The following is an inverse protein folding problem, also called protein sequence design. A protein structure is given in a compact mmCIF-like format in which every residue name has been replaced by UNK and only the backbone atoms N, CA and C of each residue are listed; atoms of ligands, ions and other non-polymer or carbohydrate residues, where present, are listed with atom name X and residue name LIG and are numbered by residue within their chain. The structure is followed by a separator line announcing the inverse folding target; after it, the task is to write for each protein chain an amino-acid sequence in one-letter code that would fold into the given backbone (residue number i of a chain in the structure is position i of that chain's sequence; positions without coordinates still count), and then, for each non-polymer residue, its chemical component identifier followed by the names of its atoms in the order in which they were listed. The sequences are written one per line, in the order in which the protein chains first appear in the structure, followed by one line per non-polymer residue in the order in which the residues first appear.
data_IF_989371288589
#
_entry.id   IF_989371288589
#
_cell.length_a   1.000
_cell.length_b   1.000
_cell.length_c   1.000
_cell.angle_alpha   90.00
_cell.angle_beta   90.00
_cell.angle_gamma   90.00
#
_symmetry.space_group_name_H-M   'P 1'
#
loop_
_entity.id
_entity.type
_entity.pdbx_description
1 polymer ?
#
# COMPACT_ATOMS: atom_id res chain seq x y z
N UNK A 1 -52.25 0.77 44.57
CA UNK A 1 -51.10 1.02 43.38
C UNK A 1 -50.61 2.02 43.85
N UNK A 2 -49.40 1.93 44.31
CA UNK A 2 -48.00 3.25 44.49
C UNK A 2 -48.03 4.00 43.43
N UNK A 3 -48.93 5.29 43.18
CA UNK A 3 -48.72 6.42 42.00
C UNK A 3 -47.37 6.62 41.84
N UNK A 4 -46.56 7.31 43.38
CA UNK A 4 -44.93 7.30 43.11
C UNK A 4 -43.96 6.46 42.48
N UNK A 5 -44.62 5.25 42.53
CA UNK A 5 -43.62 4.42 42.44
C UNK A 5 -43.66 4.22 40.96
N UNK A 6 -44.51 4.26 39.71
CA UNK A 6 -44.86 3.98 38.60
C UNK A 6 -44.18 5.14 38.34
N UNK A 7 -44.43 6.57 38.50
CA UNK A 7 -43.66 7.85 38.01
C UNK A 7 -42.23 7.55 37.75
N UNK A 8 -41.55 6.73 39.15
CA UNK A 8 -39.92 6.55 39.03
C UNK A 8 -39.87 5.54 38.24
N UNK A 9 -40.64 4.42 37.78
CA UNK A 9 -40.76 3.53 36.76
C UNK A 9 -40.85 4.62 35.08
N UNK A 10 -41.45 5.13 34.89
CA UNK A 10 -41.79 5.51 33.91
C UNK A 10 -40.65 6.35 33.52
N UNK A 11 -40.19 7.14 34.57
CA UNK A 11 -38.65 8.34 34.44
C UNK A 11 -37.85 7.72 33.86
N UNK A 12 -37.37 6.78 34.89
CA UNK A 12 -36.48 5.66 34.38
C UNK A 12 -35.98 4.89 32.78
N UNK A 13 -37.33 4.27 32.56
CA UNK A 13 -37.51 3.81 31.41
C UNK A 13 -37.09 5.14 30.31
N UNK A 14 -37.72 5.97 30.32
CA UNK A 14 -37.76 7.01 29.63
C UNK A 14 -35.98 7.53 29.20
N UNK A 15 -35.41 7.68 30.25
CA UNK A 15 -33.86 8.29 30.67
C UNK A 15 -33.38 7.46 30.02
N UNK A 16 -33.56 5.72 29.83
CA UNK A 16 -32.60 5.21 29.59
C UNK A 16 -32.73 4.70 27.83
N UNK A 17 -34.22 4.72 27.89
CA UNK A 17 -34.35 4.67 26.24
C UNK A 17 -33.86 6.26 25.45
N UNK A 18 -33.60 7.08 26.50
CA UNK A 18 -32.85 8.41 25.35
C UNK A 18 -31.29 8.39 25.63
N UNK A 19 -31.14 7.86 26.62
CA UNK A 19 -29.68 7.57 26.51
C UNK A 19 -28.93 6.27 25.66
N UNK A 20 -29.71 5.26 25.66
CA UNK A 20 -29.59 4.40 24.49
C UNK A 20 -29.64 4.55 23.23
N UNK A 21 -30.58 5.42 22.89
CA UNK A 21 -31.16 6.30 21.47
C UNK A 21 -29.74 7.32 21.02
N UNK A 22 -29.10 7.74 21.78
CA UNK A 22 -27.77 9.23 21.52
C UNK A 22 -26.51 8.20 20.56
N UNK A 23 -27.26 8.46 19.64
CA UNK A 23 -26.08 8.06 18.68
C UNK A 23 -25.00 9.00 18.29
N UNK A 24 -23.47 8.25 18.16
CA UNK A 24 -22.46 8.94 18.13
C UNK A 24 -22.29 10.32 16.91
N UNK A 25 -21.91 11.31 16.91
CA UNK A 25 -22.03 11.99 15.79
C UNK A 25 -21.11 11.88 14.64
N UNK A 26 -20.31 10.98 15.18
CA UNK A 26 -19.46 10.60 14.16
C UNK A 26 -19.94 9.85 13.47
N UNK A 27 -20.84 9.09 13.62
CA UNK A 27 -21.82 7.76 12.82
C UNK A 27 -22.30 8.79 12.04
N UNK A 28 -22.96 10.05 11.90
CA UNK A 28 -23.24 10.44 10.79
C UNK A 28 -22.42 10.39 9.70
N UNK A 29 -21.00 11.33 9.85
CA UNK A 29 -19.80 11.77 9.38
C UNK A 29 -19.30 10.28 8.72
N UNK A 30 -19.46 9.36 9.38
CA UNK A 30 -18.91 8.15 8.82
C UNK A 30 -19.79 7.39 7.94
N UNK A 31 -21.07 7.69 7.84
CA UNK A 31 -22.20 7.13 6.90
C UNK A 31 -21.76 7.79 5.63
N UNK A 32 -21.61 9.30 5.83
CA UNK A 32 -21.41 10.33 4.49
C UNK A 32 -19.47 9.94 3.98
N UNK A 33 -18.78 9.43 5.06
CA UNK A 33 -17.91 9.41 4.02
C UNK A 33 -17.81 7.82 3.54
N UNK A 34 -18.46 6.94 3.40
CA UNK A 34 -18.92 5.35 2.94
C UNK A 34 -19.38 5.90 2.23
N UNK A 35 -20.41 6.62 1.84
CA UNK A 35 -21.08 6.99 0.65
C UNK A 35 -20.35 7.19 -0.21
N UNK A 36 -19.25 8.81 0.05
CA UNK A 36 -18.45 9.11 -0.59
C UNK A 36 -17.68 8.40 -1.20
N UNK A 37 -16.94 7.35 -0.69
CA UNK A 37 -15.51 6.55 -1.31
C UNK A 37 -16.36 5.33 -1.73
N UNK A 38 -17.67 4.88 -1.61
CA UNK A 38 -18.20 3.88 -2.02
C UNK A 38 -17.77 2.37 -1.09
N UNK A 39 -17.60 2.64 -0.01
CA UNK A 39 -17.10 1.83 0.66
C UNK A 39 -18.49 0.81 1.44
N UNK A 40 -18.30 -0.45 1.63
CA UNK A 40 -18.85 -1.72 1.88
C UNK A 40 -18.42 -2.50 2.55
N UNK A 41 -18.66 -3.28 4.40
CA UNK A 41 -17.93 -4.55 4.55
C UNK A 41 -19.18 -5.84 4.50
N UNK A 42 -18.33 -6.41 4.52
CA UNK A 42 -18.99 -7.59 4.53
C UNK A 42 -20.06 -7.87 5.76
N UNK A 43 -19.62 -7.88 7.40
CA UNK A 43 -20.47 -8.19 8.11
C UNK A 43 -20.55 -6.74 9.11
N UNK A 44 -21.58 -6.74 9.69
CA UNK A 44 -21.81 -5.75 10.74
C UNK A 44 -20.44 -5.33 11.05
N UNK A 45 -20.27 -6.76 12.13
CA UNK A 45 -19.22 -6.80 13.17
C UNK A 45 -18.05 -6.47 12.70
N UNK A 46 -17.75 -6.41 11.11
CA UNK A 46 -16.84 -5.38 10.46
C UNK A 46 -17.04 -4.45 10.30
N UNK A 47 -17.91 -3.81 10.08
CA UNK A 47 -18.65 -2.21 10.02
C UNK A 47 -18.51 -1.61 11.21
N UNK A 48 -18.39 -2.11 12.16
CA UNK A 48 -18.34 -1.85 13.41
C UNK A 48 -17.33 -1.44 13.97
N UNK A 49 -16.18 -2.61 13.37
CA UNK A 49 -14.87 -2.62 13.85
C UNK A 49 -14.01 -1.39 12.85
N UNK A 50 -14.70 -1.17 12.08
CA UNK A 50 -14.01 0.23 10.87
C UNK A 50 -14.62 1.65 12.21
N UNK A 51 -15.47 1.69 12.15
CA UNK A 51 -16.19 2.54 12.97
C UNK A 51 -15.22 3.20 14.06
N UNK A 52 -15.23 1.82 14.87
CA UNK A 52 -14.22 2.60 16.16
C UNK A 52 -13.03 2.65 15.20
N UNK A 53 -12.01 2.40 14.20
CA UNK A 53 -10.98 2.85 13.92
C UNK A 53 -10.95 4.69 12.92
N UNK A 54 -12.38 4.44 12.69
CA UNK A 54 -12.95 5.74 11.96
C UNK A 54 -12.51 7.18 13.33
N UNK A 55 -13.16 6.81 14.34
CA UNK A 55 -13.24 7.49 15.61
C UNK A 55 -11.88 8.02 15.91
N UNK A 56 -10.88 6.96 16.10
CA UNK A 56 -9.48 7.17 16.47
C UNK A 56 -8.81 7.70 15.35
N UNK A 57 -8.75 7.96 13.89
CA UNK A 57 -8.14 8.63 12.90
C UNK A 57 -8.78 9.86 12.87
N UNK A 58 -9.96 9.73 13.14
CA UNK A 58 -10.43 11.60 12.88
C UNK A 58 -9.87 12.30 14.44
N UNK A 59 -9.98 11.23 15.43
CA UNK A 59 -9.36 12.46 16.83
C UNK A 59 -7.79 12.70 16.46
N UNK A 60 -7.18 11.85 15.56
CA UNK A 60 -5.69 12.05 15.54
C UNK A 60 -5.71 13.41 14.36
N UNK A 61 -6.57 13.34 13.84
CA UNK A 61 -6.41 14.17 13.10
C UNK A 61 -6.75 15.38 13.20
N UNK A 62 -7.89 15.98 14.30
CA UNK A 62 -8.22 17.35 15.18
C UNK A 62 -6.85 17.38 16.27
N UNK A 63 -6.69 16.24 16.85
CA UNK A 63 -4.95 16.70 17.60
C UNK A 63 -3.95 17.38 16.74
N UNK A 64 -3.92 16.60 15.60
CA UNK A 64 -2.56 17.19 14.97
C UNK A 64 -3.36 18.89 13.96
N UNK A 65 -4.31 18.89 13.93
CA UNK A 65 -4.76 20.18 13.16
C UNK A 65 -4.76 21.28 14.09
N UNK A 66 -4.96 20.90 15.61
CA UNK A 66 -4.96 21.64 16.29
C UNK A 66 -3.52 22.56 17.10
N UNK A 67 -2.41 21.67 16.15
CA UNK A 67 -1.05 21.86 16.66
C UNK A 67 -0.21 23.04 15.96
N UNK A 68 -1.45 24.10 15.08
CA UNK A 68 -0.40 24.87 14.23
C UNK A 68 0.20 24.74 13.61
N UNK A 69 0.44 23.35 12.49
CA UNK A 69 1.30 22.71 11.34
C UNK A 69 0.74 23.61 10.10
N UNK A 70 2.24 23.36 9.73
CA UNK A 70 1.75 23.83 8.13
C UNK A 70 0.79 23.19 7.58
N UNK A 71 0.22 22.10 7.64
CA UNK A 71 -0.15 21.23 7.06
C UNK A 71 -1.64 20.73 7.19
N UNK A 72 -2.72 20.30 7.00
CA UNK A 72 -4.02 20.02 7.87
C UNK A 72 -4.05 18.17 7.65
N UNK A 73 -4.81 17.27 8.28
CA UNK A 73 -5.01 16.40 8.09
C UNK A 73 -6.71 16.61 7.82
N UNK A 74 -7.12 15.07 6.88
CA UNK A 74 -8.39 15.38 6.53
C UNK A 74 -9.21 14.12 6.39
N UNK A 75 -10.61 13.96 6.37
CA UNK A 75 -11.17 12.51 6.19
C UNK A 75 -10.46 12.47 4.48
N UNK A 76 -10.37 11.33 4.70
CA UNK A 76 -9.79 10.63 2.77
C UNK A 76 -10.23 9.16 2.88
N UNK A 77 -10.09 8.05 1.98
CA UNK A 77 -10.31 7.01 1.76
C UNK A 77 -9.66 6.06 2.81
N UNK A 78 -8.71 6.29 3.37
CA UNK A 78 -8.00 5.53 4.13
C UNK A 78 -8.63 6.00 5.40
N UNK A 79 -9.54 6.31 6.32
CA UNK A 79 -10.13 6.65 7.23
C UNK A 79 -10.33 5.80 8.23
N UNK A 80 -10.82 4.57 7.84
CA UNK A 80 -10.94 3.31 8.49
C UNK A 80 -9.73 2.20 8.14
N UNK A 81 -8.65 2.78 7.58
CA UNK A 81 -7.44 1.67 8.32
C UNK A 81 -6.26 1.87 8.87
N UNK A 82 -6.16 1.23 10.22
CA UNK A 82 -4.83 1.16 10.33
C UNK A 82 -3.94 1.61 9.80
N UNK A 83 -2.31 2.29 10.74
CA UNK A 83 -1.09 2.65 9.77
C UNK A 83 -0.76 1.02 9.37
N UNK A 84 -0.86 0.09 10.18
CA UNK A 84 -0.24 -1.26 9.72
C UNK A 84 -0.94 -1.73 8.65
N UNK A 85 -2.29 -1.65 8.60
CA UNK A 85 -3.16 -1.61 7.58
C UNK A 85 -2.90 -1.02 6.32
N UNK A 86 -2.84 0.09 6.21
CA UNK A 86 -2.11 0.97 5.00
C UNK A 86 -1.04 0.78 4.81
N UNK A 87 0.27 0.45 5.48
CA UNK A 87 1.30 -0.36 5.08
C UNK A 87 1.30 -1.36 4.24
N UNK A 88 0.55 -2.44 4.93
CA UNK A 88 0.32 -3.92 4.19
C UNK A 88 -0.40 -3.74 2.88
N UNK A 89 -1.58 -2.98 2.82
CA UNK A 89 -1.92 -3.34 1.60
C UNK A 89 -1.50 -2.40 0.40
N UNK A 90 -0.84 -1.00 0.52
CA UNK A 90 -0.45 -0.25 -0.11
C UNK A 90 0.93 -0.13 -0.35
N UNK A 91 1.88 -0.59 0.62
CA UNK A 91 3.26 0.04 0.72
C UNK A 91 4.14 -1.37 0.73
N UNK A 92 3.64 -2.66 1.10
CA UNK A 92 4.29 -3.63 0.62
C UNK A 92 3.99 -3.80 -1.02
N UNK A 93 2.52 -3.49 -1.20
CA UNK A 93 1.97 -4.44 -2.67
C UNK A 93 3.53 -3.47 -3.64
N UNK A 94 3.08 -2.10 -3.60
CA UNK A 94 3.95 -1.29 -4.14
C UNK A 94 5.00 -1.68 -4.44
N UNK A 95 5.77 -2.14 -3.10
CA UNK A 95 7.32 -2.93 -2.83
C UNK A 95 7.63 -3.98 -3.75
N UNK A 96 6.63 -4.87 -3.69
CA UNK A 96 6.43 -5.95 -4.44
C UNK A 96 6.46 -5.86 -5.66
N UNK A 97 6.20 -5.07 -6.23
CA UNK A 97 5.30 -4.69 -7.71
C UNK A 97 6.87 -4.08 -8.22
N UNK A 98 7.01 -3.30 -7.81
CA UNK A 98 8.89 -2.74 -7.98
C UNK A 98 9.96 -4.26 -8.15
N UNK A 99 9.73 -4.67 -6.93
CA UNK A 99 11.08 -5.47 -6.78
C UNK A 99 10.94 -6.68 -8.12
N UNK A 100 9.57 -6.78 -8.44
CA UNK A 100 9.36 -7.56 -9.14
C UNK A 100 9.98 -7.11 -10.60
N UNK A 101 9.50 -5.81 -10.98
CA UNK A 101 9.87 -4.50 -11.80
C UNK A 101 11.52 -4.89 -12.22
N UNK A 102 11.90 -4.67 -10.97
CA UNK A 102 13.54 -4.43 -11.05
C UNK A 102 13.95 -6.11 -11.44
N UNK A 103 13.91 -7.02 -10.67
CA UNK A 103 14.07 -8.38 -10.62
C UNK A 103 14.14 -8.79 -12.65
N UNK A 104 13.30 -8.49 -13.13
CA UNK A 104 12.70 -8.51 -14.39
C UNK A 104 13.90 -7.93 -15.28
N UNK A 105 13.66 -6.32 -14.66
CA UNK A 105 15.12 -5.42 -15.23
C UNK A 105 16.58 -6.15 -15.87
N UNK A 106 16.69 -6.46 -14.26
CA UNK A 106 17.94 -7.03 -14.59
C UNK A 106 18.32 -8.61 -14.89
N UNK A 107 16.78 -9.62 -15.12
CA UNK A 107 17.30 -10.28 -15.78
C UNK A 107 17.27 -10.31 -17.34
N UNK A 108 16.75 -9.34 -17.94
CA UNK A 108 16.33 -8.45 -19.22
C UNK A 108 17.65 -8.27 -19.86
N UNK A 109 18.65 -7.91 -19.14
CA UNK A 109 20.12 -6.92 -19.28
C UNK A 109 20.82 -8.29 -18.96
N UNK A 110 20.94 -9.31 -17.90
CA UNK A 110 21.36 -10.59 -18.19
C UNK A 110 21.36 -11.00 -19.26
N UNK A 111 20.15 -11.28 -19.82
CA UNK A 111 19.82 -12.11 -20.86
C UNK A 111 20.24 -11.68 -22.36
N UNK A 112 20.51 -10.47 -22.91
CA UNK A 112 20.80 -9.24 -23.47
C UNK A 112 22.27 -9.51 -23.80
N UNK A 113 22.89 -9.67 -22.45
CA UNK A 113 24.47 -9.33 -22.09
C UNK A 113 24.67 -11.05 -22.53
N UNK A 114 24.13 -11.83 -22.22
CA UNK A 114 24.57 -13.11 -22.53
C UNK A 114 23.71 -13.38 -24.13
N UNK A 115 23.06 -13.13 -24.87
CA UNK A 115 22.66 -13.01 -26.48
C UNK A 115 23.57 -12.14 -26.81
N UNK A 116 24.27 -11.13 -26.93
CA UNK A 116 25.08 -10.36 -26.94
C UNK A 116 26.58 -11.25 -27.34
N UNK A 117 27.11 -11.95 -25.70
CA UNK A 117 28.36 -12.77 -26.21
C UNK A 117 27.52 -13.90 -27.27
N UNK A 118 27.19 -14.18 -27.21
CA UNK A 118 26.80 -15.58 -28.15
C UNK A 118 26.78 -15.09 -29.37
N UNK A 119 25.62 -13.76 -29.37
CA UNK A 119 26.15 -13.15 -31.26
C UNK A 119 27.64 -13.04 -31.74
N UNK A 120 28.70 -12.65 -30.54
CA UNK A 120 30.03 -12.94 -30.41
C UNK A 120 30.73 -13.51 -30.46
N UNK A 121 30.24 -14.94 -30.03
CA UNK A 121 30.88 -16.02 -30.56
C UNK A 121 30.35 -16.44 -31.63
N UNK A 122 29.25 -16.69 -32.45
CA UNK A 122 28.83 -17.02 -33.44
C UNK A 122 28.95 -16.57 -34.73
N UNK A 123 29.92 -14.99 -34.90
CA UNK A 123 30.21 -13.99 -35.86
C UNK A 123 31.28 -14.92 -36.52
N UNK A 124 31.10 -15.78 -37.53
CA UNK A 124 32.67 -15.69 -38.21
C UNK A 124 32.94 -14.72 -39.06
N UNK A 125 34.44 -14.80 -39.33
CA UNK A 125 35.12 -13.87 -39.89
C UNK A 125 35.43 -14.12 -41.15
N UNK A 126 35.63 -14.02 -42.89
CA UNK A 126 35.46 -14.55 -43.96
C UNK A 126 37.17 -13.80 -44.28
N UNK A 127 38.37 -14.38 -44.41
CA UNK A 127 39.25 -13.84 -44.74
C UNK A 127 39.25 -13.43 -46.12
N UNK A 128 40.12 -12.78 -46.57
CA UNK A 128 40.56 -12.41 -48.33
C UNK A 128 40.30 -13.20 -49.23
N UNK A 129 40.31 -15.21 -48.64
CA UNK A 129 40.47 -15.91 -49.32
C UNK A 129 39.20 -16.56 -49.95
N UNK A 130 38.39 -16.08 -48.68
CA UNK A 130 36.91 -16.09 -48.92
C UNK A 130 36.14 -17.93 -47.64
N UNK A 131 37.84 -18.34 -47.13
CA UNK A 131 36.74 -18.85 -45.97
C UNK A 131 36.42 -18.54 -44.84
N UNK A 132 35.58 -18.71 -44.36
CA UNK A 132 35.04 -18.71 -42.65
C UNK A 132 35.57 -19.22 -41.81
N UNK A 133 36.37 -18.19 -40.60
CA UNK A 133 36.74 -18.69 -39.87
C UNK A 133 35.99 -18.14 -38.50
N UNK A 134 35.68 -19.34 -37.53
CA UNK A 134 35.17 -18.56 -36.30
C UNK A 134 35.93 -17.37 -35.72
N UNK A 135 35.10 -16.13 -35.15
CA UNK A 135 35.78 -14.90 -35.14
C UNK A 135 36.56 -15.52 -33.54
N UNK A 136 37.75 -16.06 -33.44
CA UNK A 136 38.13 -16.31 -31.82
C UNK A 136 38.65 -14.82 -31.38
N UNK A 137 37.48 -14.64 -30.50
CA UNK A 137 37.39 -12.98 -29.87
C UNK A 137 36.84 -13.95 -28.77
N UNK A 138 37.59 -13.78 -27.50
CA UNK A 138 38.54 -12.60 -27.04
C UNK A 138 39.09 -13.15 -25.54
N UNK A 139 40.46 -12.52 -25.70
CA UNK A 139 41.32 -13.14 -24.40
C UNK A 139 40.25 -13.14 -23.32
N UNK A 140 40.31 -13.79 -22.19
CA UNK A 140 39.63 -14.56 -20.57
C UNK A 140 39.82 -13.11 -20.46
N UNK A 141 38.20 -12.43 -19.79
CA UNK A 141 38.48 -10.85 -19.58
C UNK A 141 39.32 -10.73 -17.98
N UNK A 142 40.03 -11.94 -17.51
CA UNK A 142 41.31 -11.81 -16.54
C UNK A 142 42.61 -10.84 -17.03
N UNK A 143 42.50 -11.23 -18.68
CA UNK A 143 43.33 -10.46 -18.83
C UNK A 143 43.58 -9.00 -19.54
N UNK A 144 42.32 -8.44 -19.91
CA UNK A 144 41.41 -7.22 -19.83
C UNK A 144 41.75 -6.61 -18.51
N UNK A 145 41.58 -6.69 -17.69
CA UNK A 145 42.14 -6.36 -16.51
C UNK A 145 43.51 -6.22 -16.30
N UNK A 146 44.54 -7.08 -16.61
CA UNK A 146 46.42 -6.66 -16.37
C UNK A 146 46.22 -5.91 -17.01
N UNK A 147 46.14 -5.04 -18.58
CA UNK A 147 46.25 -4.30 -18.84
C UNK A 147 45.70 -2.45 -18.23
N UNK A 148 45.06 -2.72 -17.39
CA UNK A 148 44.62 -1.33 -17.06
C UNK A 148 45.07 -1.21 -16.16
N UNK A 149 46.28 -1.81 -14.96
CA UNK A 149 47.13 -1.97 -13.99
C UNK A 149 48.62 -1.80 -14.24
N UNK A 150 48.97 -1.45 -14.70
CA UNK A 150 50.18 -1.55 -15.87
C UNK A 150 50.57 0.09 -16.24
#
# INVERSE_FOLDING_TARGET
MNKPLIALLTTVLHATTSYLGQEDPLRTLYQEWKQKYETRYTSQFEDEYRFEIFKQNYNYYQEVNSRQSNYTLGINQFATLTDEEFESIYLIFLLLRLMNLLLHLIFLNLLIGHQKLIQLRTKVHVDQAGHSQPLVLLKPFSSLLREHIS
#
